data_IF_256878309319
#
_entry.id   IF_256878309319
#
_cell.length_a   1.000
_cell.length_b   1.000
_cell.length_c   1.000
_cell.angle_alpha   90.00
_cell.angle_beta   90.00
_cell.angle_gamma   90.00
#
_symmetry.space_group_name_H-M   'P 1'
#
loop_
_entity.id
_entity.type
_entity.pdbx_description
1 polymer ?
#
# COMPACT_ATOMS: atom_id res chain seq x y z
N UNK A 1 -17.73 2.35 -29.00
CA UNK A 1 -17.29 1.75 -27.85
C UNK A 1 -17.35 2.28 -27.16
N UNK A 2 -18.39 2.34 -26.04
CA UNK A 2 -17.71 3.36 -24.42
C UNK A 2 -16.94 2.74 -23.68
N UNK A 3 -15.98 3.13 -23.06
CA UNK A 3 -15.05 3.06 -21.77
C UNK A 3 -15.57 3.55 -20.55
N UNK A 4 -15.62 3.29 -19.67
CA UNK A 4 -15.98 3.53 -18.11
C UNK A 4 -15.01 3.99 -17.56
N UNK A 5 -14.85 4.63 -16.63
CA UNK A 5 -13.54 5.23 -15.82
C UNK A 5 -14.19 4.80 -14.07
N UNK A 6 -13.47 4.49 -13.05
CA UNK A 6 -13.51 4.29 -11.86
C UNK A 6 -12.95 5.73 -11.54
N UNK A 7 -13.67 6.36 -11.15
CA UNK A 7 -13.31 7.96 -10.44
C UNK A 7 -13.19 7.87 -9.59
N UNK A 8 -13.50 7.44 -8.29
CA UNK A 8 -13.63 7.89 -6.77
C UNK A 8 -13.82 6.71 -5.91
N UNK A 9 -12.67 5.79 -5.13
CA UNK A 9 -13.23 4.78 -4.45
C UNK A 9 -12.97 5.55 -3.15
N UNK A 10 -14.31 5.20 -2.00
CA UNK A 10 -14.11 6.07 -0.96
C UNK A 10 -14.12 5.32 0.20
N UNK A 11 -13.72 4.58 1.00
CA UNK A 11 -13.88 3.71 2.25
C UNK A 11 -12.90 4.14 3.58
N UNK A 12 -13.54 3.54 4.33
CA UNK A 12 -12.76 4.04 5.51
C UNK A 12 -11.28 3.49 5.82
N UNK A 13 -10.36 3.10 6.38
CA UNK A 13 -8.76 3.10 6.23
C UNK A 13 -8.95 1.53 6.38
N UNK A 14 -9.82 0.96 7.03
CA UNK A 14 -9.62 -0.49 6.66
C UNK A 14 -10.40 -1.28 5.18
N UNK A 15 -11.06 -0.63 4.82
CA UNK A 15 -11.51 -1.24 3.53
C UNK A 15 -10.61 -0.45 2.64
N UNK A 16 -10.08 0.46 3.03
CA UNK A 16 -9.14 0.96 2.06
C UNK A 16 -8.26 0.43 2.00
N UNK A 17 -7.45 -0.35 3.19
CA UNK A 17 -6.52 -1.30 2.71
C UNK A 17 -6.63 -2.40 2.47
N UNK A 18 -8.02 -2.98 2.60
CA UNK A 18 -7.90 -4.22 2.52
C UNK A 18 -8.41 -4.51 0.61
N UNK A 19 -9.04 -3.57 0.02
CA UNK A 19 -9.50 -3.29 -0.91
C UNK A 19 -8.11 -2.91 -1.69
N UNK A 20 -7.02 -2.09 -1.56
CA UNK A 20 -6.05 -1.58 -2.31
C UNK A 20 -4.64 -2.63 -2.28
N UNK A 21 -4.98 -3.96 -1.57
CA UNK A 21 -4.24 -4.89 -1.03
C UNK A 21 -3.05 -4.60 -0.08
N UNK A 22 -3.06 -3.93 0.67
CA UNK A 22 -2.28 -3.59 2.17
C UNK A 22 -2.63 -4.26 3.31
N UNK A 23 -1.69 -3.99 4.02
CA UNK A 23 -1.81 -5.18 5.27
C UNK A 23 -2.48 -3.93 6.28
N UNK A 24 -3.90 -4.72 7.15
CA UNK A 24 -5.01 -4.13 7.52
C UNK A 24 -4.50 -3.32 8.73
N UNK A 25 -2.90 -4.00 9.96
CA UNK A 25 -2.48 -3.98 10.53
C UNK A 25 -1.25 -2.79 10.59
N UNK A 26 -0.77 -1.85 11.37
CA UNK A 26 -0.10 -1.50 11.64
C UNK A 26 1.33 -1.92 12.28
N UNK A 27 0.72 -3.29 13.13
CA UNK A 27 1.25 -4.05 14.18
C UNK A 27 2.42 -4.98 13.53
N UNK A 28 2.13 -5.45 12.38
CA UNK A 28 2.62 -6.34 11.48
C UNK A 28 2.97 -6.00 9.73
N UNK A 29 3.05 -4.81 9.74
CA UNK A 29 4.00 -3.79 8.76
C UNK A 29 5.01 -2.87 8.94
N UNK A 30 5.59 -3.31 8.17
CA UNK A 30 7.36 -2.14 8.43
C UNK A 30 6.53 -1.13 8.39
N UNK A 31 6.44 -1.22 6.70
CA UNK A 31 5.44 0.03 5.94
C UNK A 31 4.51 0.26 5.79
N UNK A 32 3.52 0.99 6.64
CA UNK A 32 2.13 0.83 7.11
C UNK A 32 1.51 1.13 6.37
N UNK A 33 1.77 2.16 6.02
CA UNK A 33 0.78 3.26 5.13
C UNK A 33 0.79 3.44 3.58
N UNK A 34 -0.65 3.46 3.24
CA UNK A 34 -0.80 3.07 1.62
C UNK A 34 -0.20 4.25 1.00
N UNK A 35 0.35 5.02 1.26
CA UNK A 35 0.88 6.79 0.53
C UNK A 35 2.35 7.12 0.55
N UNK A 36 2.79 6.45 1.82
CA UNK A 36 3.73 6.31 1.82
C UNK A 36 4.85 5.14 2.43
N UNK A 37 6.13 5.98 2.59
CA UNK A 37 6.98 4.58 2.94
C UNK A 37 7.71 4.80 4.80
N UNK A 38 6.29 5.57 5.41
CA UNK A 38 6.73 5.39 6.86
C UNK A 38 7.15 4.23 7.56
N UNK A 39 7.97 4.27 8.30
CA UNK A 39 8.19 3.25 9.49
C UNK A 39 7.16 3.54 10.70
N UNK A 40 7.01 2.46 11.93
CA UNK A 40 6.25 3.07 12.95
C UNK A 40 7.74 4.42 13.82
N UNK A 41 9.29 3.87 13.51
CA UNK A 41 9.69 5.08 13.98
C UNK A 41 10.08 6.40 13.70
N UNK A 42 9.13 6.69 12.22
CA UNK A 42 9.49 7.90 10.95
C UNK A 42 8.23 8.29 12.30
N UNK A 43 6.74 7.75 12.52
CA UNK A 43 5.86 7.94 12.66
C UNK A 43 5.76 8.58 13.92
N UNK A 44 6.64 8.21 14.97
CA UNK A 44 6.87 8.81 16.41
C UNK A 44 7.63 9.99 16.12
N UNK A 45 8.48 10.58 15.11
CA UNK A 45 9.15 11.21 14.99
C UNK A 45 8.95 12.97 14.34
N UNK A 46 8.15 12.53 13.18
CA UNK A 46 7.75 13.53 12.10
C UNK A 46 6.07 13.24 12.23
N UNK A 47 5.35 14.70 11.97
CA UNK A 47 3.72 14.52 12.05
C UNK A 47 3.56 15.35 10.82
N UNK A 48 4.53 15.64 9.98
CA UNK A 48 3.73 16.27 8.50
C UNK A 48 3.86 15.34 7.42
N UNK A 49 3.16 15.32 6.39
CA UNK A 49 3.10 14.23 5.00
C UNK A 49 4.32 14.78 4.53
N UNK A 50 4.90 15.46 4.61
CA UNK A 50 6.34 16.19 4.00
C UNK A 50 7.81 15.61 4.45
N UNK A 51 7.51 14.71 5.76
CA UNK A 51 8.56 14.35 6.21
C UNK A 51 9.13 12.91 5.30
N UNK A 52 8.11 12.36 4.87
CA UNK A 52 7.56 11.14 4.59
C UNK A 52 8.05 11.33 3.53
N UNK A 53 8.76 9.78 3.07
CA UNK A 53 8.73 9.53 1.24
C UNK A 53 7.83 8.58 0.94
N UNK A 54 7.17 9.43 -0.44
CA UNK A 54 6.14 8.90 -0.88
C UNK A 54 6.24 7.62 -1.52
N UNK A 55 5.28 6.92 -1.29
CA UNK A 55 5.22 5.60 -2.10
C UNK A 55 4.91 5.91 -3.74
N UNK A 56 5.52 6.01 -4.57
CA UNK A 56 5.24 5.92 -5.81
C UNK A 56 4.64 4.93 -6.59
N UNK A 57 3.51 4.98 -7.58
CA UNK A 57 3.02 4.18 -8.64
C UNK A 57 4.17 3.38 -9.01
N UNK A 58 5.75 3.44 -9.46
CA UNK A 58 6.06 2.76 -9.98
C UNK A 58 7.35 1.82 -8.51
N UNK A 59 7.42 2.27 -7.97
CA UNK A 59 7.75 1.53 -6.25
C UNK A 59 6.56 0.24 -5.90
N UNK A 60 5.61 0.66 -6.14
CA UNK A 60 4.72 0.02 -5.88
C UNK A 60 4.14 -1.08 -6.77
N UNK A 61 4.28 -1.05 -8.11
CA UNK A 61 4.38 -2.11 -8.68
C UNK A 61 5.10 -2.76 -8.83
N UNK A 62 6.83 -2.61 -8.34
CA UNK A 62 7.78 -3.48 -8.56
C UNK A 62 7.74 -3.98 -6.84
N UNK A 63 7.15 -3.93 -5.80
CA UNK A 63 6.54 -4.34 -5.07
C UNK A 63 5.67 -5.48 -4.95
N UNK A 64 4.36 -5.17 -5.67
CA UNK A 64 3.95 -6.26 -5.66
C UNK A 64 4.07 -7.50 -6.45
N UNK A 65 4.89 -7.43 -7.54
CA UNK A 65 5.56 -8.58 -8.57
C UNK A 65 6.71 -9.25 -7.25
N UNK A 66 7.40 -8.24 -6.71
CA UNK A 66 8.37 -8.97 -5.37
C UNK A 66 7.42 -10.38 -4.35
N UNK A 67 6.38 -9.68 -4.26
CA UNK A 67 5.35 -10.20 -3.25
C UNK A 67 5.09 -11.15 -4.08
N UNK A 68 4.11 -11.36 -5.16
CA UNK A 68 3.47 -12.13 -6.08
C UNK A 68 4.71 -13.65 -5.93
N UNK A 69 5.98 -13.23 -5.87
CA UNK A 69 6.90 -14.24 -5.84
C UNK A 69 7.23 -15.01 -4.39
N UNK A 70 6.99 -14.03 -3.77
CA UNK A 70 7.37 -14.09 -2.20
C UNK A 70 6.27 -15.47 -1.46
N UNK A 71 7.51 -16.72 -1.00
CA UNK A 71 6.82 -17.81 -0.10
C UNK A 71 6.59 -17.55 1.15
N UNK A 72 7.44 -16.81 1.64
CA UNK A 72 7.78 -16.43 3.26
C UNK A 72 6.98 -15.42 4.09
N UNK A 73 6.65 -14.44 3.22
CA UNK A 73 6.02 -13.57 4.09
C UNK A 73 6.47 -12.41 4.18
N UNK A 74 7.65 -12.38 3.91
CA UNK A 74 8.79 -11.35 4.89
C UNK A 74 8.10 -10.08 4.10
N UNK A 75 8.40 -10.11 2.79
CA UNK A 75 8.04 -8.90 1.98
C UNK A 75 6.84 -8.54 2.04
N UNK A 76 5.80 -9.15 2.36
CA UNK A 76 4.55 -8.78 2.73
C UNK A 76 4.76 -7.81 4.04
N UNK A 77 5.29 -8.33 5.08
CA UNK A 77 5.19 -7.34 6.25
C UNK A 77 6.34 -6.31 6.26
N UNK A 78 7.43 -6.65 5.21
CA UNK A 78 8.24 -5.62 4.97
C UNK A 78 7.62 -4.35 4.68
N UNK A 79 6.84 -4.52 2.92
CA UNK A 79 6.36 -3.32 2.06
C UNK A 79 4.89 -3.39 2.65
N UNK A 80 4.21 -4.04 3.56
CA UNK A 80 3.06 -3.73 4.29
C UNK A 80 2.05 -3.76 2.83
N UNK A 81 2.29 -4.89 1.89
CA UNK A 81 1.31 -5.30 1.09
C UNK A 81 0.89 -6.85 1.33
N UNK A 82 -0.27 -7.43 1.44
CA UNK A 82 -1.04 -8.54 1.06
C UNK A 82 -0.80 -9.09 -0.05
N UNK A 83 -1.43 -8.20 -1.19
CA UNK A 83 -1.58 -8.59 -2.43
C UNK A 83 -1.84 -7.36 -3.46
N UNK A 84 -1.68 -7.89 -4.88
CA UNK A 84 -1.74 -6.94 -5.86
C UNK A 84 -3.00 -6.81 -5.96
N UNK A 85 -3.54 -5.20 -5.98
CA UNK A 85 -5.05 -4.51 -5.99
C UNK A 85 -5.90 -5.03 -7.50
N UNK A 86 -7.06 -5.52 -7.36
CA UNK A 86 -8.16 -5.23 -8.48
C UNK A 86 -7.98 -4.08 -8.86
N UNK A 87 -7.92 -2.82 -8.23
CA UNK A 87 -7.89 -1.13 -8.60
C UNK A 87 -6.54 -0.98 -9.69
N UNK A 88 -5.77 -2.18 -9.59
CA UNK A 88 -4.72 -1.87 -10.33
C UNK A 88 -4.54 -1.86 -11.81
N UNK A 89 -5.98 -2.84 -12.04
CA UNK A 89 -6.66 -3.03 -13.45
C UNK A 89 -7.46 -2.30 -13.98
N UNK A 90 -7.90 -1.34 -13.14
CA UNK A 90 -8.69 -0.15 -13.45
C UNK A 90 -8.39 1.02 -13.09
N UNK A 91 -7.37 1.45 -12.49
CA UNK A 91 -6.76 2.78 -12.73
C UNK A 91 -5.55 2.91 -13.81
#
# INVERSE_FOLDING_TARGET
MYKGALVAFLADNLASHTVGGFKQSMSFARHFCCSCMATKDDSRKHFTAEKFKSRTPEEHKVMCTKIMSDTTGEKSTNYGINKRSILNDVL
#
